data_IF_388742911811
#
_entry.id   IF_388742911811
#
_cell.length_a   1.000
_cell.length_b   1.000
_cell.length_c   1.000
_cell.angle_alpha   90.00
_cell.angle_beta   90.00
_cell.angle_gamma   90.00
#
_symmetry.space_group_name_H-M   'P 1'
#
loop_
_entity.id
_entity.type
_entity.pdbx_description
1 polymer ?
#
# COMPACT_ATOMS: atom_id res chain seq x y z
N UNK A 1 -11.11 -65.26 13.23
CA UNK A 1 -10.22 -64.19 13.74
C UNK A 1 -9.38 -63.99 12.35
N UNK A 2 -9.08 -64.61 11.10
CA UNK A 2 -8.00 -64.14 10.00
C UNK A 2 -9.06 -63.38 9.22
N UNK A 3 -9.73 -63.13 9.17
CA UNK A 3 -10.85 -62.22 8.07
C UNK A 3 -10.44 -60.55 8.23
N UNK A 4 -10.16 -60.75 9.55
CA UNK A 4 -10.31 -58.77 9.46
C UNK A 4 -8.69 -58.31 9.49
N UNK A 5 -7.44 -59.17 9.63
CA UNK A 5 -6.09 -58.45 9.62
C UNK A 5 -6.00 -58.50 7.86
N UNK A 6 -6.44 -59.30 6.99
CA UNK A 6 -6.17 -59.63 5.66
C UNK A 6 -6.90 -57.92 5.11
N UNK A 7 -7.91 -57.75 5.66
CA UNK A 7 -8.43 -56.21 4.65
C UNK A 7 -7.68 -55.01 5.53
N UNK A 8 -6.94 -54.89 6.18
CA UNK A 8 -6.24 -53.98 6.99
C UNK A 8 -5.16 -53.94 6.29
N UNK A 9 -4.59 -55.04 5.69
CA UNK A 9 -2.73 -55.36 5.19
C UNK A 9 -3.22 -54.83 3.65
N UNK A 10 -4.45 -54.83 2.81
CA UNK A 10 -5.14 -54.16 1.53
C UNK A 10 -5.18 -53.03 1.77
N UNK A 11 -5.70 -52.48 2.62
CA UNK A 11 -6.01 -51.10 2.74
C UNK A 11 -4.78 -49.97 3.26
N UNK A 12 -3.88 -50.42 4.02
CA UNK A 12 -2.77 -49.95 4.25
C UNK A 12 -1.67 -49.54 2.76
N UNK A 13 -1.60 -50.65 2.12
CA UNK A 13 -0.33 -51.33 1.08
C UNK A 13 -1.20 -50.26 -0.40
N UNK A 14 -2.30 -50.30 -0.29
CA UNK A 14 -2.60 -49.31 -1.21
C UNK A 14 -3.23 -47.68 -1.06
N UNK A 15 -3.14 -47.43 0.59
CA UNK A 15 -2.74 -45.70 0.95
C UNK A 15 -1.53 -45.60 0.29
N UNK A 16 -0.22 -46.46 0.77
CA UNK A 16 0.95 -45.93 -0.04
C UNK A 16 1.47 -46.13 -1.03
N UNK A 17 0.77 -47.09 -1.89
CA UNK A 17 1.35 -46.93 -3.38
C UNK A 17 0.36 -45.82 -3.63
N UNK A 18 -0.71 -45.43 -3.78
CA UNK A 18 -1.69 -44.12 -4.14
C UNK A 18 -1.01 -42.98 -3.63
N UNK A 19 -0.59 -42.63 -2.17
CA UNK A 19 -0.02 -41.31 -1.88
C UNK A 19 0.94 -40.92 -2.28
N UNK A 20 2.05 -41.98 -2.22
CA UNK A 20 3.65 -41.80 -3.14
C UNK A 20 3.61 -41.46 -4.47
N UNK A 21 2.86 -42.13 -5.45
CA UNK A 21 2.69 -42.18 -6.76
C UNK A 21 2.09 -41.24 -7.38
N UNK A 22 0.93 -40.25 -6.57
CA UNK A 22 0.33 -38.98 -7.24
C UNK A 22 0.90 -37.85 -6.58
N UNK A 23 2.14 -37.91 -6.11
CA UNK A 23 2.73 -36.56 -5.35
C UNK A 23 3.59 -35.68 -6.22
N UNK A 24 4.58 -36.87 -7.28
CA UNK A 24 5.84 -36.15 -8.14
C UNK A 24 5.18 -35.56 -9.05
N UNK A 25 4.38 -35.63 -9.80
CA UNK A 25 3.75 -35.36 -11.35
C UNK A 25 3.64 -33.61 -11.48
N UNK A 26 2.81 -33.19 -10.30
CA UNK A 26 2.14 -31.77 -10.45
C UNK A 26 2.82 -31.05 -8.91
N UNK A 27 4.00 -31.01 -8.46
CA UNK A 27 4.11 -30.51 -7.31
C UNK A 27 5.22 -29.05 -8.20
N UNK A 28 5.83 -29.44 -9.35
CA UNK A 28 6.98 -29.13 -9.86
C UNK A 28 6.72 -27.60 -10.45
N UNK A 29 5.04 -27.68 -10.92
CA UNK A 29 4.60 -26.48 -11.94
C UNK A 29 3.85 -25.18 -10.80
N UNK A 30 4.18 -25.51 -9.33
CA UNK A 30 3.85 -24.61 -9.37
C UNK A 30 4.60 -23.27 -8.07
N UNK A 31 6.09 -23.86 -8.02
CA UNK A 31 6.67 -23.16 -6.44
C UNK A 31 7.13 -21.84 -7.62
N UNK A 32 7.52 -21.69 -8.92
CA UNK A 32 8.11 -20.39 -9.60
C UNK A 32 6.50 -19.29 -9.73
N UNK A 33 5.35 -19.55 -10.19
CA UNK A 33 4.19 -18.74 -9.75
C UNK A 33 4.36 -18.60 -8.25
N UNK A 34 3.89 -19.01 -7.62
CA UNK A 34 3.73 -18.58 -6.09
C UNK A 34 5.05 -18.34 -5.39
N UNK A 35 6.22 -18.25 -6.03
CA UNK A 35 7.33 -17.46 -6.03
C UNK A 35 7.33 -15.99 -6.53
N UNK A 36 7.20 -16.06 -8.03
CA UNK A 36 6.68 -14.94 -8.54
C UNK A 36 5.84 -13.77 -8.26
N UNK A 37 4.14 -14.53 -7.09
CA UNK A 37 3.68 -13.73 -6.92
C UNK A 37 3.73 -13.30 -5.55
N UNK A 38 4.55 -14.11 -4.70
CA UNK A 38 4.76 -12.92 -3.81
C UNK A 38 5.69 -12.14 -3.51
N UNK A 39 6.58 -11.91 -4.79
CA UNK A 39 7.62 -10.98 -5.20
C UNK A 39 6.53 -9.65 -5.63
N UNK A 40 5.61 -10.13 -6.62
CA UNK A 40 5.02 -8.93 -7.11
C UNK A 40 3.79 -8.38 -6.17
N UNK A 41 2.81 -9.20 -4.92
CA UNK A 41 2.96 -8.54 -4.10
C UNK A 41 3.55 -7.83 -3.16
N UNK A 42 4.92 -8.41 -2.50
CA UNK A 42 5.85 -7.43 -1.94
C UNK A 42 6.45 -6.19 -2.43
N UNK A 43 6.50 -5.91 -3.71
CA UNK A 43 6.81 -4.75 -4.62
C UNK A 43 5.67 -3.93 -4.10
N UNK A 44 4.15 -4.93 -4.41
CA UNK A 44 2.64 -3.86 -4.64
C UNK A 44 2.87 -3.07 -3.14
N UNK A 45 3.29 -4.02 -1.58
CA UNK A 45 3.02 -3.67 -0.89
C UNK A 45 4.13 -2.36 -0.46
N UNK A 46 5.34 -2.77 -0.65
CA UNK A 46 6.55 -1.68 -0.33
C UNK A 46 6.56 -0.13 -1.20
N UNK A 47 5.27 -0.46 -2.61
CA UNK A 47 5.11 1.04 -3.13
C UNK A 47 3.81 1.63 -2.66
N UNK A 48 2.83 1.23 -1.99
CA UNK A 48 1.57 1.61 -1.10
C UNK A 48 2.22 2.07 0.19
N UNK A 49 3.23 1.39 0.80
CA UNK A 49 3.95 2.02 2.02
C UNK A 49 4.76 3.73 1.65
N UNK A 50 5.20 3.78 0.96
CA UNK A 50 6.03 4.90 0.43
C UNK A 50 5.17 6.09 0.22
N UNK A 51 4.10 5.93 -0.66
CA UNK A 51 2.98 6.45 -1.34
C UNK A 51 2.37 7.50 -0.09
N UNK A 52 1.91 6.66 1.19
CA UNK A 52 1.31 7.13 2.56
C UNK A 52 2.84 8.36 3.27
N UNK A 53 3.86 8.04 3.35
CA UNK A 53 4.65 8.49 3.93
C UNK A 53 5.11 9.87 3.48
N UNK A 54 4.60 9.96 1.96
CA UNK A 54 5.04 11.27 1.00
C UNK A 54 3.93 11.97 1.59
N UNK A 55 2.49 11.67 1.60
CA UNK A 55 1.06 12.08 1.87
C UNK A 55 1.55 12.48 3.29
N UNK A 56 1.88 12.14 4.10
CA UNK A 56 1.84 12.59 5.48
C UNK A 56 2.96 13.94 5.61
N UNK A 57 4.03 13.16 5.21
CA UNK A 57 5.09 14.54 5.00
C UNK A 57 4.91 16.01 4.51
N UNK A 58 3.86 16.05 3.04
CA UNK A 58 3.48 17.13 2.80
C UNK A 58 2.21 17.85 3.84
N UNK A 59 1.67 16.75 3.98
CA UNK A 59 0.69 17.39 5.28
C UNK A 59 1.15 18.17 6.43
N UNK A 60 2.06 17.14 6.96
CA UNK A 60 2.94 17.91 8.20
C UNK A 60 3.60 19.53 7.52
N UNK A 61 4.07 19.39 6.74
CA UNK A 61 4.98 20.98 5.79
C UNK A 61 3.97 21.54 6.00
N UNK A 62 2.51 21.42 5.21
CA UNK A 62 1.67 22.58 4.11
C UNK A 62 0.84 22.88 6.47
N UNK A 63 0.52 22.16 7.60
CA UNK A 63 0.33 22.71 8.59
C UNK A 63 1.12 23.79 9.32
N UNK A 64 3.08 23.52 9.15
CA UNK A 64 3.61 24.15 9.79
C UNK A 64 3.80 25.72 8.72
N UNK A 65 3.79 25.65 7.83
CA UNK A 65 3.30 26.87 6.75
C UNK A 65 2.36 27.83 7.58
N UNK A 66 1.31 27.07 7.35
CA UNK A 66 -0.51 27.81 7.95
C UNK A 66 0.23 28.25 9.63
N UNK A 67 0.61 27.88 10.38
CA UNK A 67 0.62 28.24 11.81
C UNK A 67 1.87 29.00 11.60
N UNK A 68 3.46 29.28 10.92
CA UNK A 68 3.84 30.04 11.14
C UNK A 68 3.41 31.10 10.04
N UNK A 69 2.84 31.04 9.42
CA UNK A 69 1.72 32.29 8.80
C UNK A 69 1.29 33.06 9.30
N UNK A 70 0.28 32.06 10.46
CA UNK A 70 -0.79 32.73 11.32
C UNK A 70 0.29 33.89 12.65
N UNK A 71 1.48 34.01 12.21
CA UNK A 71 2.46 34.69 13.07
C UNK A 71 2.49 36.48 12.65
N UNK A 72 2.52 36.13 11.63
CA UNK A 72 2.77 37.12 10.71
C UNK A 72 1.86 36.87 9.43
N UNK A 73 0.58 37.35 9.15
CA UNK A 73 -0.36 37.04 8.51
C UNK A 73 -0.03 37.86 6.92
N UNK A 74 0.65 39.45 7.43
CA UNK A 74 0.72 39.83 6.85
C UNK A 74 1.74 39.87 6.04
N UNK A 75 3.06 38.68 6.15
CA UNK A 75 3.97 38.80 5.24
C UNK A 75 3.80 37.75 3.73
N UNK A 76 4.15 37.87 2.89
CA UNK A 76 3.85 37.80 1.56
C UNK A 76 4.48 36.51 0.87
N UNK A 77 5.98 36.42 1.55
CA UNK A 77 6.78 35.60 1.71
C UNK A 77 5.90 34.12 2.29
N UNK A 78 5.74 34.35 3.60
CA UNK A 78 5.15 33.38 4.28
C UNK A 78 3.36 32.74 3.67
N UNK A 79 2.54 33.50 3.25
CA UNK A 79 1.83 33.04 1.92
C UNK A 79 1.98 32.25 1.35
N UNK A 80 3.17 32.85 0.09
CA UNK A 80 3.30 32.02 -1.00
C UNK A 80 4.12 30.95 -0.75
N UNK A 81 4.69 30.89 1.15
CA UNK A 81 5.31 29.45 1.28
C UNK A 81 4.11 28.35 1.46
N UNK A 82 3.13 29.20 2.48
CA UNK A 82 1.75 28.42 2.48
C UNK A 82 0.66 27.81 1.32
N UNK A 83 0.97 28.29 0.20
CA UNK A 83 0.61 28.24 -1.11
C UNK A 83 1.66 27.11 -1.58
N UNK A 84 2.55 26.96 -1.53
CA UNK A 84 3.59 26.06 -2.26
C UNK A 84 3.48 24.76 -1.63
N UNK A 85 3.50 24.67 -0.16
CA UNK A 85 2.93 23.39 0.34
C UNK A 85 1.87 22.86 0.62
N UNK A 86 0.49 24.10 0.48
CA UNK A 86 -0.21 23.47 0.34
C UNK A 86 -0.59 22.86 -1.34
N UNK A 87 -0.15 22.73 -2.28
CA UNK A 87 -0.04 22.45 -3.42
C UNK A 87 0.29 21.10 -3.60
N UNK A 88 1.52 21.28 -3.16
CA UNK A 88 2.31 19.98 -2.56
C UNK A 88 1.56 19.07 -2.10
N UNK A 89 0.79 19.09 -0.85
CA UNK A 89 0.29 18.65 -0.59
C UNK A 89 -1.46 17.87 -1.14
N UNK A 90 -2.34 18.61 -2.15
CA UNK A 90 -3.18 18.60 -2.55
C UNK A 90 -2.84 17.82 -3.76
N UNK A 91 -1.60 18.13 -3.93
CA UNK A 91 -1.12 17.10 -5.63
C UNK A 91 -1.25 15.72 -5.25
N UNK A 92 -0.35 15.63 -3.95
CA UNK A 92 -0.26 14.16 -3.22
C UNK A 92 -1.21 13.66 -3.11
N UNK A 93 -2.55 13.88 -2.71
CA UNK A 93 -3.69 13.25 -2.92
C UNK A 93 -4.22 13.10 -3.76
N UNK A 94 -4.31 12.93 -5.09
CA UNK A 94 -4.51 13.26 -6.74
C UNK A 94 -3.60 12.60 -7.04
N UNK A 95 -4.57 10.72 -7.77
CA UNK A 95 -4.09 9.59 -8.46
C UNK A 95 -2.71 9.83 -9.51
N UNK A 96 -3.02 11.40 -10.29
CA UNK A 96 -2.29 12.18 -11.24
C UNK A 96 -1.69 13.15 -10.66
N UNK A 97 -1.61 13.69 -9.84
CA UNK A 97 -0.76 14.93 -8.97
C UNK A 97 -1.20 16.09 -9.14
N UNK A 98 -2.41 16.14 -10.32
CA UNK A 98 -3.22 17.28 -10.62
C UNK A 98 -3.78 18.45 -9.87
N UNK A 99 -3.42 19.35 -9.09
CA UNK A 99 -4.76 20.11 -8.71
C UNK A 99 -6.14 20.69 -9.37
N UNK A 100 -6.77 20.62 -9.02
CA UNK A 100 -8.04 21.04 -9.20
C UNK A 100 -8.74 22.34 -8.65
N UNK A 101 -9.34 23.51 -9.63
CA UNK A 101 -10.04 24.39 -9.00
C UNK A 101 -10.67 24.48 -7.50
N UNK A 102 -11.03 23.45 -7.19
CA UNK A 102 -11.35 23.13 -5.99
C UNK A 102 -9.91 22.76 -4.53
N UNK A 103 -8.99 22.15 -5.09
CA UNK A 103 -8.24 22.24 -4.51
C UNK A 103 -6.99 23.36 -3.74
N UNK A 104 -7.55 24.42 -5.17
CA UNK A 104 -6.78 25.42 -5.40
C UNK A 104 -7.75 26.47 -4.38
N UNK A 105 -9.01 26.41 -4.39
CA UNK A 105 -9.88 27.52 -3.78
C UNK A 105 -9.98 26.78 -2.05
N UNK A 106 -9.84 25.65 -1.53
CA UNK A 106 -9.09 25.21 -0.60
C UNK A 106 -8.24 25.36 0.46
N UNK A 107 -7.34 25.79 -0.50
CA UNK A 107 -5.96 26.39 -0.19
C UNK A 107 -5.95 27.48 0.28
N UNK A 108 -6.09 28.42 -0.70
CA UNK A 108 -6.81 29.91 -0.39
C UNK A 108 -7.80 30.23 0.61
N UNK A 109 -8.54 28.96 0.68
CA UNK A 109 -9.47 29.20 2.29
C UNK A 109 -8.55 29.21 3.44
N UNK A 110 -8.00 28.08 3.61
CA UNK A 110 -7.16 27.71 4.41
C UNK A 110 -6.03 28.80 4.81
N UNK A 111 -5.48 29.34 3.63
CA UNK A 111 -4.84 30.53 4.28
C UNK A 111 -5.32 31.63 4.73
N UNK A 112 -6.77 31.99 3.96
CA UNK A 112 -7.39 33.15 4.61
C UNK A 112 -8.05 32.97 6.10
N UNK A 113 -8.13 31.48 6.36
CA UNK A 113 -8.58 31.37 7.91
C UNK A 113 -7.20 31.65 8.56
N UNK A 114 -6.01 31.25 8.14
CA UNK A 114 -4.79 31.13 8.95
C UNK A 114 -4.68 33.03 9.26
N UNK A 115 -4.48 33.51 8.39
CA UNK A 115 -4.45 35.10 9.14
C UNK A 115 -4.63 36.06 7.52
#
# INVERSE_FOLDING_TARGET
MLKTAFFFSIILEGLLIGGVSWFKGEFTFNIYWVGGSFVVIFLILLGLAANEEEKETAQKNYRNALDILSRDPKNPQLRQNALDCGRRYYSSLRDNGRLTIYDEQAITNDILAAG
#
